data_IF_838647795712
#
_entry.id   IF_838647795712
#
_cell.length_a   1.000
_cell.length_b   1.000
_cell.length_c   1.000
_cell.angle_alpha   90.00
_cell.angle_beta   90.00
_cell.angle_gamma   90.00
#
_symmetry.space_group_name_H-M   'P 1'
#
loop_
_entity.id
_entity.type
_entity.pdbx_description
1 polymer ?
#
# COMPACT_ATOMS: atom_id res chain seq x y z
N UNK A 1 -3.89 -43.92 5.46
CA UNK A 1 -3.13 -43.71 4.51
C UNK A 1 -3.15 -43.04 3.33
N UNK A 2 -4.07 -42.92 2.68
CA UNK A 2 -4.20 -42.11 1.64
C UNK A 2 -4.31 -40.40 1.70
N UNK A 3 -5.19 -40.16 3.19
CA UNK A 3 -5.43 -38.30 3.39
C UNK A 3 -4.13 -38.05 3.79
N UNK A 4 -3.55 -38.81 4.68
CA UNK A 4 -1.84 -37.92 4.98
C UNK A 4 -1.02 -37.29 3.67
N UNK A 5 -0.74 -38.43 2.57
CA UNK A 5 -0.66 -37.50 1.13
C UNK A 5 -0.70 -36.81 0.58
N UNK A 6 -2.27 -36.25 0.92
CA UNK A 6 -3.17 -35.04 0.29
C UNK A 6 -2.64 -33.84 0.93
N UNK A 7 -2.43 -33.89 2.16
CA UNK A 7 -2.25 -32.83 3.38
C UNK A 7 -0.79 -32.36 3.02
N UNK A 8 0.46 -33.98 2.87
CA UNK A 8 1.69 -33.25 2.71
C UNK A 8 1.73 -33.04 1.52
N UNK A 9 1.18 -32.64 0.49
CA UNK A 9 1.09 -32.55 -1.17
C UNK A 9 0.49 -30.91 -1.12
N UNK A 10 -0.10 -29.98 -0.41
CA UNK A 10 -0.68 -29.15 0.06
C UNK A 10 0.47 -28.62 0.76
N UNK A 11 1.10 -29.19 1.82
CA UNK A 11 1.97 -28.13 2.15
C UNK A 11 3.31 -27.64 1.30
N UNK A 12 3.79 -28.93 1.09
CA UNK A 12 4.52 -28.82 -0.10
C UNK A 12 4.56 -28.25 -1.40
N UNK A 13 3.25 -27.64 -1.87
CA UNK A 13 2.94 -26.74 -2.74
C UNK A 13 2.99 -25.10 -2.12
N UNK A 14 2.91 -25.12 -0.89
CA UNK A 14 2.87 -23.58 -0.15
C UNK A 14 4.19 -23.56 0.37
N UNK A 15 5.15 -24.67 0.35
CA UNK A 15 6.48 -24.16 0.32
C UNK A 15 7.66 -24.08 -1.08
N UNK A 16 6.79 -24.51 -1.97
CA UNK A 16 7.41 -24.43 -3.56
C UNK A 16 6.41 -23.65 -4.54
N UNK A 17 6.32 -22.60 -3.82
CA UNK A 17 5.60 -21.53 -3.78
C UNK A 17 6.56 -19.90 -3.41
N UNK A 18 7.35 -20.55 -2.59
CA UNK A 18 9.08 -19.88 -2.38
C UNK A 18 9.43 -19.30 -3.53
N UNK A 19 9.22 -18.09 -4.06
CA UNK A 19 9.66 -17.13 -5.56
C UNK A 19 9.32 -17.95 -6.91
N UNK A 20 8.32 -17.75 -7.54
CA UNK A 20 8.16 -17.74 -8.17
C UNK A 20 8.92 -16.10 -8.75
N UNK A 21 10.05 -16.47 -9.11
CA UNK A 21 11.14 -15.41 -9.58
C UNK A 21 10.94 -14.54 -10.94
N UNK A 22 9.82 -13.60 -10.32
CA UNK A 22 9.57 -12.53 -11.30
C UNK A 22 10.86 -11.86 -11.66
N UNK A 23 10.83 -11.22 -12.66
CA UNK A 23 11.57 -10.47 -13.21
C UNK A 23 11.31 -8.61 -13.41
N UNK A 24 12.03 -7.84 -13.08
CA UNK A 24 11.84 -6.82 -12.97
C UNK A 24 11.59 -6.10 -14.82
N UNK A 25 10.65 -5.59 -15.01
CA UNK A 25 10.34 -4.77 -15.83
C UNK A 25 11.35 -3.03 -16.01
N UNK A 26 10.99 -2.90 -17.29
CA UNK A 26 11.43 -1.55 -18.05
C UNK A 26 11.16 -0.76 -17.04
N UNK A 27 12.70 0.14 -16.16
CA UNK A 27 12.07 1.69 -15.77
C UNK A 27 12.15 1.36 -14.12
N UNK A 28 12.05 0.43 -13.89
CA UNK A 28 12.04 -0.69 -11.92
C UNK A 28 12.87 0.18 -10.91
N UNK A 29 12.81 0.32 -9.83
CA UNK A 29 13.38 0.70 -9.00
C UNK A 29 13.81 -0.22 -7.97
N UNK A 30 14.99 -1.19 -8.03
CA UNK A 30 14.48 -2.60 -7.30
C UNK A 30 14.93 -1.59 -5.79
N UNK A 31 16.02 -1.20 -5.60
CA UNK A 31 16.39 -0.69 -4.02
C UNK A 31 15.21 -0.01 -3.42
N UNK A 32 14.28 0.18 -3.77
CA UNK A 32 13.17 1.22 -3.32
C UNK A 32 12.09 -0.02 -2.58
N UNK A 33 12.05 -0.89 -4.02
CA UNK A 33 11.27 -2.11 -3.85
C UNK A 33 11.46 -3.08 -2.54
N UNK A 34 12.73 -3.51 -2.40
CA UNK A 34 13.10 -4.05 -1.37
C UNK A 34 12.84 -3.13 -0.35
N UNK A 35 12.69 -2.30 0.04
CA UNK A 35 12.80 -1.28 1.25
C UNK A 35 11.30 -1.40 1.58
N UNK A 36 10.24 -0.94 0.19
CA UNK A 36 8.93 -0.82 0.62
C UNK A 36 8.41 -2.16 0.86
N UNK A 37 8.88 -3.38 0.47
CA UNK A 37 8.19 -4.73 0.61
C UNK A 37 8.03 -4.75 2.44
N UNK A 38 9.29 -4.55 3.16
CA UNK A 38 9.41 -4.32 4.46
C UNK A 38 8.53 -3.93 5.03
N UNK A 39 7.61 -2.47 4.52
CA UNK A 39 6.98 -1.65 5.11
C UNK A 39 5.72 -2.16 4.74
N UNK A 40 5.19 -2.72 3.24
CA UNK A 40 3.62 -2.97 2.82
C UNK A 40 3.39 -4.36 3.35
N UNK A 41 3.89 -5.27 4.55
CA UNK A 41 3.37 -6.39 5.52
C UNK A 41 2.85 -5.31 6.47
N UNK A 42 2.91 -4.03 7.26
CA UNK A 42 2.78 -3.39 8.11
C UNK A 42 1.21 -3.23 7.70
N UNK A 43 0.97 -3.03 6.44
CA UNK A 43 -0.36 -2.42 5.76
C UNK A 43 -1.15 -3.81 5.55
N UNK A 44 -0.84 -4.58 5.41
CA UNK A 44 -1.45 -5.50 5.03
C UNK A 44 -1.58 -5.81 3.39
N UNK A 45 -0.80 -5.16 2.85
CA UNK A 45 -0.95 -5.19 0.98
C UNK A 45 -0.33 -6.89 0.55
N UNK A 46 -1.03 -6.92 -0.26
CA UNK A 46 -0.77 -8.49 -1.09
C UNK A 46 0.80 -7.84 -1.86
N UNK A 47 1.38 -9.14 -2.26
CA UNK A 47 2.36 -9.04 -3.19
C UNK A 47 1.93 -9.03 -4.40
N UNK A 48 1.72 -7.88 -5.27
CA UNK A 48 1.56 -7.49 -6.99
C UNK A 48 2.33 -8.54 -7.45
N UNK A 49 3.73 -8.71 -7.54
CA UNK A 49 4.68 -9.21 -8.03
C UNK A 49 4.20 -10.92 -8.20
N UNK A 50 3.32 -11.22 -7.01
CA UNK A 50 2.89 -12.71 -7.00
C UNK A 50 1.40 -12.97 -7.16
N UNK A 51 0.85 -11.68 -8.19
CA UNK A 51 -0.98 -11.74 -8.09
C UNK A 51 -0.64 -12.86 -9.62
N UNK A 52 -1.92 -13.94 -9.32
CA UNK A 52 -2.11 -14.58 -10.35
C UNK A 52 -3.16 -14.46 -11.08
N UNK A 53 -3.79 -12.82 -11.54
CA UNK A 53 -4.74 -12.51 -12.45
C UNK A 53 -3.77 -12.22 -13.71
N UNK A 54 -4.23 -12.06 -14.65
CA UNK A 54 -3.94 -11.49 -16.17
C UNK A 54 -3.68 -10.23 -16.19
N UNK A 55 -3.88 -9.34 -15.25
CA UNK A 55 -3.29 -8.11 -15.05
C UNK A 55 -3.52 -7.61 -13.65
N UNK A 56 -2.46 -7.18 -12.98
CA UNK A 56 -2.94 -6.57 -11.68
C UNK A 56 -2.18 -5.02 -11.94
N UNK A 57 -2.72 -3.79 -10.89
CA UNK A 57 -2.00 -2.90 -11.16
C UNK A 57 -1.94 -2.70 -9.88
N UNK A 58 -1.80 -1.52 -9.11
CA UNK A 58 -1.48 -0.66 -7.58
C UNK A 58 -0.59 0.91 -7.80
N UNK A 59 -1.80 1.80 -7.52
CA UNK A 59 -1.46 2.98 -7.56
C UNK A 59 -1.53 2.84 -5.87
N UNK A 60 -0.33 3.55 -4.86
CA UNK A 60 -0.18 3.61 -3.83
C UNK A 60 0.36 5.08 -3.31
N UNK A 61 0.05 5.87 -2.42
CA UNK A 61 0.64 7.53 -2.45
C UNK A 61 0.10 7.76 -1.02
N UNK A 62 0.93 8.06 0.12
CA UNK A 62 0.19 8.17 1.12
C UNK A 62 0.23 6.86 2.15
N UNK A 63 -0.99 7.23 2.76
CA UNK A 63 -1.60 5.56 3.48
C UNK A 63 -2.39 5.16 2.71
N UNK A 64 -2.87 5.67 1.61
CA UNK A 64 -3.85 5.14 0.59
C UNK A 64 -3.19 4.12 -0.48
N UNK A 65 -4.00 3.29 -1.00
CA UNK A 65 -3.38 2.29 -1.72
C UNK A 65 -4.54 1.78 -2.61
N UNK A 66 -4.39 1.81 -4.03
CA UNK A 66 -6.00 1.07 -4.86
C UNK A 66 -5.17 0.42 -5.30
N UNK A 67 -5.94 -0.92 -5.73
CA UNK A 67 -5.31 -2.37 -6.47
C UNK A 67 -6.54 -2.78 -7.16
N UNK A 68 -5.63 -2.76 -8.87
CA UNK A 68 -7.10 -2.90 -9.81
C UNK A 68 -6.35 -4.35 -10.18
N UNK A 69 -7.97 -4.91 -10.83
CA UNK A 69 -7.40 -6.29 -11.64
C UNK A 69 -8.23 -6.56 -12.43
N UNK A 70 -7.58 -7.29 -13.11
CA UNK A 70 -8.34 -7.92 -14.87
C UNK A 70 -8.04 -9.41 -14.44
N UNK A 71 -8.83 -10.18 -14.26
CA UNK A 71 -8.87 -11.83 -14.81
C UNK A 71 -10.17 -12.36 -15.72
N UNK A 72 -9.66 -13.15 -16.77
CA UNK A 72 -10.45 -13.66 -17.14
C UNK A 72 -11.88 -12.51 -18.15
N UNK A 73 -11.13 -11.43 -18.39
CA UNK A 73 -12.48 -10.48 -18.74
C UNK A 73 -13.25 -10.47 -17.68
N UNK A 74 -12.98 -10.34 -16.51
CA UNK A 74 -13.84 -9.51 -14.88
C UNK A 74 -12.73 -8.53 -14.40
N UNK A 75 -13.38 -7.49 -14.09
CA UNK A 75 -12.62 -6.32 -13.41
C UNK A 75 -13.11 -6.28 -12.07
N UNK A 76 -12.46 -6.24 -11.13
CA UNK A 76 -12.57 -6.28 -9.47
C UNK A 76 -10.89 -5.43 -9.34
N UNK A 77 -11.27 -4.81 -8.04
CA UNK A 77 -10.71 -4.00 -7.06
C UNK A 77 -10.86 -3.00 -5.97
N UNK A 78 -10.01 -2.78 -5.12
CA UNK A 78 -10.74 -2.38 -3.78
C UNK A 78 -9.19 -1.01 -3.48
N UNK A 79 -9.89 0.05 -2.69
CA UNK A 79 -9.58 1.05 -1.69
C UNK A 79 -9.20 0.57 -0.53
N UNK A 80 -7.75 0.99 -0.27
CA UNK A 80 -7.58 0.76 1.26
C UNK A 80 -7.07 2.08 1.62
N UNK A 81 -7.16 2.70 2.81
CA UNK A 81 -6.86 3.83 3.77
C UNK A 81 -6.15 3.57 5.11
N UNK A 82 -4.89 4.00 5.04
CA UNK A 82 -4.78 3.68 6.91
C UNK A 82 -4.59 5.20 7.65
N UNK A 83 -4.75 4.84 8.92
CA UNK A 83 -4.29 5.91 9.60
C UNK A 83 -3.50 5.12 10.97
N UNK A 84 -1.96 5.91 10.50
CA UNK A 84 -1.04 5.18 11.85
C UNK A 84 -0.86 5.57 13.51
N UNK A 85 -1.41 5.31 14.21
CA UNK A 85 -0.72 5.65 15.43
C UNK A 85 0.35 6.36 15.28
N UNK A 86 0.68 7.76 15.79
CA UNK A 86 1.76 8.24 15.80
C UNK A 86 2.94 7.72 17.25
N UNK A 87 2.38 7.39 18.15
CA UNK A 87 3.23 7.38 19.44
C UNK A 87 3.46 5.32 19.11
N UNK A 88 2.96 4.37 18.28
CA UNK A 88 2.92 2.87 17.85
C UNK A 88 2.71 2.92 16.65
N UNK A 89 4.15 3.11 15.28
CA UNK A 89 3.53 2.97 14.30
C UNK A 89 2.89 1.73 13.85
N UNK A 90 3.29 0.74 14.66
CA UNK A 90 2.76 -0.76 14.27
C UNK A 90 1.14 -1.00 14.57
N UNK A 91 0.99 -0.10 15.30
CA UNK A 91 -0.79 0.17 15.73
C UNK A 91 -1.50 1.14 14.18
N UNK A 92 -1.57 -0.12 13.35
CA UNK A 92 -2.54 0.72 12.50
C UNK A 92 -4.15 0.67 12.42
N UNK A 93 -5.01 1.30 11.73
CA UNK A 93 -6.12 1.70 11.46
C UNK A 93 -6.62 1.95 10.06
N UNK A 94 -7.13 0.61 9.69
CA UNK A 94 -7.28 0.63 8.03
C UNK A 94 -8.92 0.48 7.45
N UNK A 95 -9.38 1.08 6.67
CA UNK A 95 -10.80 0.30 5.91
C UNK A 95 -10.56 -0.12 4.25
N UNK A 96 -10.86 -1.28 4.02
CA UNK A 96 -11.16 -1.47 2.60
C UNK A 96 -12.51 -0.95 1.68
N UNK A 97 -12.42 -0.45 0.74
CA UNK A 97 -13.36 -0.27 0.02
C UNK A 97 -13.63 -0.92 -1.23
N UNK A 98 -14.45 -1.36 -2.06
CA UNK A 98 -14.62 -2.41 -3.05
C UNK A 98 -14.95 -1.08 -3.99
N UNK A 99 -14.42 -0.83 -5.13
CA UNK A 99 -14.39 -0.52 -6.58
C UNK A 99 -15.17 -1.22 -7.56
N UNK A 100 -16.08 -0.84 -7.92
CA UNK A 100 -17.02 -1.19 -8.70
C UNK A 100 -16.31 -1.60 -10.01
N UNK A 101 -17.49 -2.42 -11.15
CA UNK A 101 -16.16 -2.84 -12.13
C UNK A 101 -15.90 -2.17 -13.23
N UNK A 102 -16.64 -1.24 -13.28
CA UNK A 102 -17.32 -0.09 -14.61
C UNK A 102 -16.10 1.26 -14.05
N UNK A 103 -16.30 1.29 -13.04
CA UNK A 103 -14.51 2.41 -12.25
C UNK A 103 -13.65 1.40 -12.46
N UNK A 104 -13.41 0.28 -12.21
CA UNK A 104 -12.22 -0.31 -12.57
C UNK A 104 -11.79 -0.66 -13.63
N UNK A 105 -12.27 -0.77 -14.80
CA UNK A 105 -12.52 -0.46 -16.36
C UNK A 105 -12.15 0.46 -16.51
N UNK A 106 -12.52 1.40 -16.19
CA UNK A 106 -12.50 3.19 -16.72
C UNK A 106 -10.77 3.61 -16.47
N UNK A 107 -10.46 3.37 -14.98
CA UNK A 107 -9.20 3.15 -14.60
C UNK A 107 -7.90 2.72 -14.87
N UNK A 108 -8.21 1.05 -15.43
CA UNK A 108 -7.59 -0.01 -16.78
C UNK A 108 -6.92 1.13 -17.94
N UNK A 109 -8.47 1.74 -18.30
CA UNK A 109 -8.12 1.96 -19.88
C UNK A 109 -7.60 3.50 -19.62
N UNK A 110 -7.24 4.35 -18.37
CA UNK A 110 -6.48 5.36 -18.02
C UNK A 110 -4.99 4.82 -18.56
N UNK A 111 -4.87 3.66 -17.50
CA UNK A 111 -3.37 3.21 -17.75
C UNK A 111 -3.02 2.61 -19.09
N UNK A 112 -3.94 2.63 -19.86
CA UNK A 112 -3.32 2.10 -21.06
C UNK A 112 -3.66 3.30 -22.16
N UNK A 113 -4.11 4.45 -21.91
CA UNK A 113 -4.21 5.50 -22.73
C UNK A 113 -3.11 6.66 -21.90
N UNK A 114 -2.92 6.86 -21.25
CA UNK A 114 -1.72 7.93 -20.54
C UNK A 114 -0.02 7.84 -20.83
N UNK A 115 -0.06 6.60 -21.10
CA UNK A 115 1.42 5.70 -21.03
C UNK A 115 2.19 5.92 -20.53
N UNK A 116 1.72 5.90 -19.09
CA UNK A 116 2.20 6.01 -17.83
C UNK A 116 3.62 4.70 -17.59
N UNK A 117 3.11 3.33 -18.63
CA UNK A 117 3.78 2.19 -18.52
C UNK A 117 5.64 2.78 -19.06
N UNK A 118 5.64 3.29 -19.75
CA UNK A 118 6.58 4.02 -20.42
C UNK A 118 8.02 4.95 -19.91
N UNK A 119 6.96 5.44 -19.21
CA UNK A 119 7.45 6.69 -18.06
C UNK A 119 8.42 5.79 -16.81
N UNK A 120 10.19 5.74 -16.79
CA UNK A 120 10.65 4.60 -15.81
C UNK A 120 10.49 5.80 -14.49
N UNK A 121 10.92 4.99 -13.33
CA UNK A 121 10.89 5.75 -12.18
C UNK A 121 11.90 7.05 -11.63
N UNK A 122 11.23 7.74 -11.19
CA UNK A 122 12.09 9.08 -10.40
C UNK A 122 13.50 9.19 -10.73
N UNK A 123 14.31 8.16 -10.08
CA UNK A 123 15.69 8.11 -9.67
C UNK A 123 16.27 8.05 -11.34
N UNK A 124 15.73 7.38 -12.53
CA UNK A 124 16.03 7.15 -13.58
C UNK A 124 15.54 8.30 -14.83
N UNK A 125 15.03 9.22 -14.25
CA UNK A 125 14.57 10.33 -15.31
C UNK A 125 15.62 11.51 -14.94
N UNK A 126 16.35 12.20 -16.03
CA UNK A 126 17.13 13.54 -15.94
C UNK A 126 16.43 14.25 -15.31
N UNK A 127 17.14 14.89 -14.62
CA UNK A 127 16.78 16.35 -13.50
C UNK A 127 15.21 16.23 -12.89
N UNK A 128 15.20 14.88 -12.43
CA UNK A 128 13.98 14.76 -11.44
C UNK A 128 15.21 15.03 -9.63
N UNK A 129 14.45 16.08 -9.17
CA UNK A 129 15.30 16.27 -8.06
C UNK A 129 14.99 15.35 -6.57
N UNK A 130 16.20 14.95 -6.05
CA UNK A 130 15.48 14.57 -4.75
C UNK A 130 14.58 15.21 -3.66
N UNK A 131 14.09 14.47 -3.06
CA UNK A 131 12.83 15.31 -2.68
C UNK A 131 12.86 14.85 -0.89
N UNK A 132 12.41 16.19 -0.04
CA UNK A 132 12.66 15.76 1.29
C UNK A 132 10.85 15.97 1.85
N UNK A 133 10.29 16.76 1.08
CA UNK A 133 8.66 17.11 1.56
C UNK A 133 7.95 16.76 0.66
N UNK A 134 6.45 16.41 0.52
CA UNK A 134 5.57 16.18 -0.64
C UNK A 134 4.91 14.86 -0.67
N UNK A 135 4.38 14.44 -1.47
CA UNK A 135 3.98 12.94 -1.92
C UNK A 135 4.64 12.21 -2.58
N UNK A 136 4.88 11.48 -2.06
CA UNK A 136 5.30 10.20 -2.98
C UNK A 136 4.36 9.01 -3.66
N UNK A 137 4.25 8.67 -4.63
CA UNK A 137 3.56 7.73 -5.69
C UNK A 137 4.31 6.45 -6.08
N UNK A 138 3.92 5.45 -5.57
CA UNK A 138 4.25 4.23 -6.36
C UNK A 138 3.66 3.49 -6.99
N UNK A 139 3.78 3.53 -8.38
CA UNK A 139 3.27 2.42 -9.19
C UNK A 139 3.61 1.13 -9.63
N UNK A 140 2.84 0.13 -8.98
CA UNK A 140 2.97 -1.47 -9.05
C UNK A 140 2.62 -2.22 -10.33
N UNK A 141 2.91 -2.61 -11.04
CA UNK A 141 1.97 -3.41 -12.18
C UNK A 141 2.67 -4.82 -12.53
N UNK A 142 1.82 -5.42 -12.95
CA UNK A 142 1.85 -7.19 -13.27
C UNK A 142 1.12 -7.28 -14.45
N UNK A 143 1.66 -7.83 -15.38
CA UNK A 143 0.97 -8.04 -16.70
C UNK A 143 2.01 -9.23 -17.73
N UNK A 144 1.56 -10.08 -17.77
CA UNK A 144 2.10 -11.19 -19.08
C UNK A 144 2.95 -11.47 -18.61
N UNK A 145 3.50 -11.62 -16.91
CA UNK A 145 4.54 -12.10 -15.96
C UNK A 145 5.79 -11.61 -15.95
N UNK A 146 5.74 -9.95 -16.21
CA UNK A 146 6.59 -9.04 -16.14
C UNK A 146 6.10 -8.41 -15.09
N UNK A 147 6.82 -8.00 -13.97
CA UNK A 147 6.54 -7.25 -12.95
C UNK A 147 6.81 -5.47 -12.62
N UNK A 148 6.58 -4.45 -12.66
CA UNK A 148 6.95 -3.50 -12.72
C UNK A 148 7.05 -2.69 -11.47
N UNK A 149 7.97 -2.24 -10.76
CA UNK A 149 7.57 -1.06 -9.16
C UNK A 149 8.05 0.07 -9.54
N UNK A 150 7.70 1.18 -9.64
CA UNK A 150 8.24 2.86 -9.81
C UNK A 150 7.54 3.40 -8.97
N UNK A 151 8.16 4.84 -8.63
CA UNK A 151 8.40 5.67 -7.92
C UNK A 151 8.20 7.00 -8.39
N UNK A 152 7.92 7.85 -7.59
CA UNK A 152 7.62 8.91 -8.16
C UNK A 152 7.34 10.44 -7.08
N UNK A 153 8.47 11.25 -6.46
CA UNK A 153 7.91 12.22 -5.47
C UNK A 153 7.81 13.19 -6.41
N UNK A 154 6.29 13.59 -5.69
CA UNK A 154 5.95 15.32 -6.26
C UNK A 154 5.50 15.64 -7.58
N UNK A 155 5.38 14.57 -8.69
CA UNK A 155 4.99 15.16 -10.01
C UNK A 155 4.71 16.14 -10.28
N UNK A 156 3.50 16.79 -9.30
CA UNK A 156 3.15 18.13 -10.13
C UNK A 156 3.93 19.31 -9.72
N UNK A 157 4.73 18.81 -8.68
CA UNK A 157 6.04 19.95 -8.33
C UNK A 157 6.86 20.34 -9.50
N UNK A 158 7.08 19.26 -10.76
CA UNK A 158 7.86 19.65 -11.57
C UNK A 158 7.31 19.88 -13.28
N UNK A 159 8.37 21.03 -14.28
CA UNK A 159 7.66 21.11 -15.32
C UNK A 159 8.61 20.33 -16.47
N UNK A 160 8.44 19.16 -16.51
CA UNK A 160 8.64 18.78 -17.56
C UNK A 160 7.74 17.59 -17.83
N UNK A 161 7.98 16.96 -18.98
CA UNK A 161 7.03 15.73 -19.83
C UNK A 161 6.67 14.75 -18.95
N UNK A 162 7.65 14.15 -18.56
CA UNK A 162 7.25 12.94 -17.50
C UNK A 162 6.59 13.28 -16.40
N UNK A 163 6.73 14.23 -15.82
CA UNK A 163 6.34 14.78 -14.40
C UNK A 163 4.94 15.00 -14.45
N UNK A 164 4.50 16.04 -15.16
CA UNK A 164 3.65 16.51 -15.59
C UNK A 164 2.28 15.47 -15.74
N UNK A 165 3.31 14.41 -17.38
CA UNK A 165 2.36 13.16 -17.28
C UNK A 165 1.92 12.03 -16.29
N UNK A 166 2.49 12.24 -14.89
CA UNK A 166 2.41 11.56 -13.90
C UNK A 166 1.07 12.18 -13.03
N UNK A 167 1.54 13.34 -12.94
CA UNK A 167 0.51 14.57 -12.53
C UNK A 167 -0.79 14.50 -12.80
N UNK A 168 -1.13 14.70 -13.95
CA UNK A 168 -2.54 14.14 -14.80
C UNK A 168 -3.12 13.03 -14.44
N UNK A 169 -2.25 12.19 -15.03
CA UNK A 169 -2.22 10.48 -14.69
C UNK A 169 -2.99 10.45 -13.27
N UNK A 170 -2.44 10.77 -11.98
CA UNK A 170 -2.72 10.93 -11.15
C UNK A 170 -4.22 11.35 -10.72
N UNK A 171 -4.50 12.73 -10.87
CA UNK A 171 -5.29 13.75 -11.21
C UNK A 171 -6.60 12.99 -11.17
N UNK A 172 -6.32 12.28 -12.87
CA UNK A 172 -7.44 11.46 -13.40
C UNK A 172 -7.77 10.31 -12.67
N UNK A 173 -6.48 9.82 -12.36
CA UNK A 173 -7.36 8.34 -11.67
C UNK A 173 -8.02 8.70 -10.71
N UNK A 174 -7.55 9.47 -9.75
CA UNK A 174 -8.20 10.30 -8.21
C UNK A 174 -9.64 10.82 -8.48
N UNK A 175 -9.76 11.33 -9.55
CA UNK A 175 -11.12 11.85 -10.58
C UNK A 175 -11.69 10.89 -10.70
N UNK A 176 -11.68 9.40 -11.52
CA UNK A 176 -12.24 8.51 -12.20
C UNK A 176 -12.86 7.70 -10.47
N UNK A 177 -11.62 7.34 -9.70
CA UNK A 177 -12.19 6.26 -8.15
C UNK A 177 -13.05 6.98 -7.64
N UNK A 178 -13.15 8.51 -7.56
CA UNK A 178 -13.87 9.31 -6.79
C UNK A 178 -13.28 9.24 -5.01
N UNK A 179 -11.50 8.67 -4.78
CA UNK A 179 -11.40 7.89 -3.73
C UNK A 179 -11.25 9.05 -2.44
N UNK A 180 -11.21 10.68 -2.65
CA UNK A 180 -11.10 11.35 -1.86
C UNK A 180 -12.57 10.93 -0.82
N UNK A 181 -14.04 10.64 -1.55
CA UNK A 181 -15.16 10.52 -0.61
C UNK A 181 -15.15 9.13 -0.47
N UNK A 182 -14.95 8.04 -1.24
CA UNK A 182 -14.88 6.63 -0.81
C UNK A 182 -13.93 6.66 0.23
N UNK A 183 -12.74 7.67 0.88
CA UNK A 183 -11.90 7.20 2.11
C UNK A 183 -12.48 8.12 2.92
N UNK A 184 -13.17 9.09 3.01
CA UNK A 184 -13.35 10.75 3.88
C UNK A 184 -13.83 9.80 5.10
N UNK A 185 -14.19 8.75 5.25
CA UNK A 185 -14.88 8.49 6.69
C UNK A 185 -14.12 7.72 7.42
N UNK A 186 -13.21 7.03 6.68
CA UNK A 186 -11.63 6.82 7.74
C UNK A 186 -11.01 7.98 8.52
N UNK A 187 -11.02 8.98 7.37
CA UNK A 187 -10.29 10.05 7.78
C UNK A 187 -10.80 10.78 9.26
N UNK A 188 -12.57 10.57 9.31
CA UNK A 188 -13.09 11.31 10.52
C UNK A 188 -13.16 10.49 11.49
N UNK A 189 -12.99 9.19 11.17
CA UNK A 189 -12.90 7.80 12.51
C UNK A 189 -11.83 8.06 13.53
N UNK A 190 -10.81 8.65 13.36
CA UNK A 190 -9.20 9.01 13.82
C UNK A 190 -9.19 8.03 15.29
N UNK A 191 -9.27 7.06 15.62
CA UNK A 191 -9.47 6.24 16.62
C UNK A 191 -8.42 6.54 17.22
N UNK A 192 -7.20 7.24 17.33
CA UNK A 192 -6.07 7.11 18.02
C UNK A 192 -6.29 8.79 18.76
N UNK A 193 -5.40 9.08 19.56
CA UNK A 193 -5.32 10.38 20.33
C UNK A 193 -4.36 11.02 19.24
N UNK A 194 -2.83 10.32 19.12
CA UNK A 194 -2.28 11.05 18.16
C UNK A 194 -1.89 9.95 16.89
N UNK A 195 -2.14 10.61 15.50
CA UNK A 195 -2.32 10.00 14.42
C UNK A 195 -1.41 11.08 13.42
N UNK A 196 -1.03 9.79 12.15
CA UNK A 196 -0.67 9.96 11.36
C UNK A 196 -1.47 9.55 10.30
N UNK A 197 -2.31 10.65 9.07
CA UNK A 197 -2.95 10.81 8.06
C UNK A 197 -2.14 11.22 6.82
N UNK A 198 -2.82 10.61 5.95
CA UNK A 198 -2.51 11.08 4.90
C UNK A 198 -0.68 11.43 4.33
N UNK A 199 -0.24 12.39 3.38
CA UNK A 199 1.11 12.55 3.29
C UNK A 199 1.66 12.85 4.31
N UNK A 200 2.30 12.67 5.55
CA UNK A 200 2.90 13.40 6.72
C UNK A 200 2.22 14.24 7.13
N UNK A 201 0.85 14.09 7.26
CA UNK A 201 -0.19 15.14 8.43
C UNK A 201 -0.05 14.54 9.73
N UNK A 202 0.67 14.75 10.88
CA UNK A 202 -0.17 13.97 12.26
C UNK A 202 -0.50 14.93 12.98
N UNK A 203 -2.08 14.14 13.40
CA UNK A 203 -2.86 14.78 14.34
C UNK A 203 -2.75 14.57 15.70
N UNK A 204 -3.86 15.70 16.60
CA UNK A 204 -3.57 15.42 17.80
C UNK A 204 -5.25 15.47 18.06
N UNK A 205 -5.70 14.33 18.61
CA UNK A 205 -7.51 14.50 19.44
C UNK A 205 -7.21 14.86 20.55
N UNK A 206 -8.25 16.26 20.68
CA UNK A 206 -8.48 16.82 22.09
C UNK A 206 -9.20 16.11 22.90
N UNK A 207 -9.75 15.91 23.35
CA UNK A 207 -9.88 15.75 24.80
C UNK A 207 -10.59 16.51 25.81
N UNK A 208 -11.48 16.08 26.15
CA UNK A 208 -12.03 16.23 27.85
C UNK A 208 -11.32 15.63 28.31
N UNK A 209 -11.23 16.28 29.89
CA UNK A 209 -10.19 15.83 31.29
C UNK A 209 -10.99 14.36 31.30
N UNK A 210 -12.06 13.79 31.10
CA UNK A 210 -12.53 12.80 31.17
C UNK A 210 -12.22 11.71 30.34
N UNK A 211 -12.11 11.83 28.94
CA UNK A 211 -12.11 11.16 28.14
C UNK A 211 -10.38 11.01 28.38
N UNK A 212 -9.29 11.88 28.59
CA UNK A 212 -8.29 11.77 28.61
C UNK A 212 -7.52 10.49 29.30
N UNK A 213 -8.38 10.72 30.37
CA UNK A 213 -7.67 10.13 31.86
C UNK A 213 -8.43 8.45 31.33
N UNK A 214 -9.35 8.36 30.53
CA UNK A 214 -10.06 6.93 29.83
C UNK A 214 -8.66 5.98 28.87
N UNK A 215 -8.46 7.48 27.97
CA UNK A 215 -7.33 6.86 27.13
C UNK A 215 -6.14 6.36 27.85
N UNK A 216 -5.66 7.36 28.38
CA UNK A 216 -4.47 7.31 29.13
C UNK A 216 -4.60 6.02 29.97
N UNK A 217 -5.60 5.38 30.15
CA UNK A 217 -5.83 4.06 31.19
C UNK A 217 -5.52 2.76 30.33
N UNK A 218 -6.36 3.54 29.25
CA UNK A 218 -6.16 2.51 27.92
C UNK A 218 -4.97 1.88 27.25
N UNK A 219 -3.51 3.38 27.55
CA UNK A 219 -2.90 3.02 26.97
C UNK A 219 -1.87 2.48 28.14
N UNK A 220 -1.70 2.83 29.55
CA UNK A 220 -1.19 1.98 29.89
C UNK A 220 -1.73 0.54 30.20
N UNK A 221 -2.64 -0.52 29.92
CA UNK A 221 -2.71 -1.50 30.15
C UNK A 221 -2.33 -1.86 28.86
N UNK A 222 -2.19 -1.59 27.52
CA UNK A 222 -1.98 -1.81 26.50
C UNK A 222 -0.48 -2.03 26.63
N UNK A 223 0.20 -1.05 26.92
CA UNK A 223 2.09 -1.30 27.88
C UNK A 223 1.82 -2.08 28.28
N UNK A 224 1.45 -2.64 29.59
CA UNK A 224 1.53 -3.82 30.52
C UNK A 224 1.31 -5.19 29.28
N UNK A 225 0.52 -5.35 28.81
CA UNK A 225 0.38 -6.67 27.86
C UNK A 225 1.31 -6.48 27.48
N UNK A 226 1.64 -5.66 26.54
CA UNK A 226 2.77 -5.52 25.68
C UNK A 226 4.05 -6.01 26.10
N UNK A 227 4.37 -5.37 27.19
CA UNK A 227 5.51 -5.92 27.82
C UNK A 227 5.33 -7.38 28.36
N UNK A 228 4.64 -7.68 28.83
CA UNK A 228 4.44 -9.43 29.22
C UNK A 228 4.46 -10.03 27.57
N UNK A 229 3.51 -9.85 26.91
CA UNK A 229 4.28 -10.39 25.19
C UNK A 229 5.82 -10.86 25.42
N UNK A 230 6.24 -9.71 24.91
CA UNK A 230 7.60 -9.37 24.97
C UNK A 230 8.39 -10.06 26.02
N UNK A 231 8.44 -9.74 27.27
CA UNK A 231 8.53 -11.30 28.34
C UNK A 231 8.36 -12.80 28.19
N UNK A 232 7.43 -13.11 27.50
CA UNK A 232 6.99 -14.36 27.36
C UNK A 232 7.78 -15.12 25.77
N UNK A 233 7.75 -14.03 24.36
CA UNK A 233 8.54 -14.12 23.30
C UNK A 233 10.17 -14.32 23.76
N UNK A 234 10.51 -13.49 24.54
CA UNK A 234 12.00 -13.51 24.92
C UNK A 234 12.38 -14.92 26.13
N UNK A 235 11.26 -15.43 26.67
CA UNK A 235 11.70 -16.71 27.35
C UNK A 235 10.98 -18.21 26.61
N UNK A 236 10.81 -18.30 25.64
CA UNK A 236 10.47 -18.91 23.66
C UNK A 236 12.20 -18.97 23.52
N UNK A 237 12.57 -17.91 23.12
CA UNK A 237 13.94 -18.63 22.20
C UNK A 237 14.63 -19.28 22.59
N UNK A 238 15.03 -20.11 22.15
CA UNK A 238 16.05 -21.02 22.76
C UNK A 238 17.66 -20.34 23.03
N UNK A 239 18.34 -20.52 24.10
CA UNK A 239 19.89 -20.21 24.49
C UNK A 239 20.98 -21.20 23.72
#
# INVERSE_FOLDING_TARGET
MKILLLCFLIFAKMQAQDAAQFTFGFGSDHKLYEWNRSQADIFGFEPVELSLADYTFRLTWCFNSVVLYKNQGKYYGWAKTYIINSNKPEETFGMTYTVDSVTVKSLIALVDSTNIRQIPTDNLIKGWPDGFDGTGYTIEEKHNGSYTYKNYWSPASHNFTEAQTIALFVERFEEIGNFYNLTKPVYELRPFRYYRVGCGVAGIKILTKTESKKEDRRYALRRQNYEAIQQREAALKPK
#
